data_IF_458059824999
#
_entry.id   IF_458059824999
#
_cell.length_a   1.000
_cell.length_b   1.000
_cell.length_c   1.000
_cell.angle_alpha   90.00
_cell.angle_beta   90.00
_cell.angle_gamma   90.00
#
_symmetry.space_group_name_H-M   'P 1'
#
loop_
_entity.id
_entity.type
_entity.pdbx_description
1 polymer ?
#
# COMPACT_ATOMS: atom_id res chain seq x y z
N UNK A 1 -9.39 -3.01 44.00
CA UNK A 1 -9.75 -3.95 44.66
C UNK A 1 -9.38 -4.36 42.92
N UNK A 2 -8.47 -5.62 42.48
CA UNK A 2 -8.06 -6.26 41.37
C UNK A 2 -7.68 -7.92 41.68
N UNK A 3 -8.44 -8.24 41.55
CA UNK A 3 -8.28 -9.87 41.74
C UNK A 3 -7.09 -10.42 41.01
N UNK A 4 -6.07 -11.09 41.21
CA UNK A 4 -5.14 -11.90 40.95
C UNK A 4 -5.88 -13.66 41.34
N UNK A 5 -5.75 -14.38 39.85
CA UNK A 5 -6.04 -16.06 40.26
C UNK A 5 -4.38 -16.24 39.78
N UNK A 6 -4.26 -17.21 40.60
CA UNK A 6 -2.43 -17.45 40.83
C UNK A 6 -1.79 -18.69 39.78
N UNK A 7 -1.30 -18.30 39.17
CA UNK A 7 0.20 -19.15 38.28
C UNK A 7 0.62 -20.51 38.94
N UNK A 8 -0.49 -21.46 39.40
CA UNK A 8 0.11 -23.17 40.05
C UNK A 8 -0.23 -24.34 38.90
N UNK A 9 -1.26 -23.93 37.80
CA UNK A 9 -1.65 -25.14 37.04
C UNK A 9 -1.09 -25.28 35.62
N UNK A 10 -0.15 -24.55 35.86
CA UNK A 10 0.65 -24.54 34.09
C UNK A 10 2.39 -25.07 34.36
N UNK A 11 2.53 -25.07 35.82
CA UNK A 11 3.95 -26.21 35.70
C UNK A 11 3.88 -27.23 35.51
N UNK A 12 3.15 -28.13 35.45
CA UNK A 12 3.42 -29.51 35.61
C UNK A 12 2.37 -30.40 34.20
N UNK A 13 2.94 -29.52 33.11
CA UNK A 13 2.81 -30.02 31.43
C UNK A 13 4.23 -30.18 31.36
N UNK A 14 4.98 -29.16 31.89
CA UNK A 14 6.52 -29.20 31.40
C UNK A 14 7.63 -30.05 31.99
N UNK A 15 7.54 -30.98 32.71
CA UNK A 15 8.44 -31.96 33.37
C UNK A 15 8.07 -33.30 32.68
N UNK A 16 8.06 -33.31 31.40
CA UNK A 16 7.56 -34.87 30.97
C UNK A 16 8.24 -35.31 29.79
N UNK A 17 9.00 -34.55 29.17
CA UNK A 17 9.66 -34.50 27.88
C UNK A 17 11.36 -34.14 27.82
N UNK A 18 11.97 -35.26 28.10
CA UNK A 18 13.59 -35.42 28.48
C UNK A 18 14.15 -35.21 27.30
N UNK A 19 15.41 -34.52 27.35
CA UNK A 19 16.19 -33.96 26.99
C UNK A 19 16.80 -35.25 25.32
N UNK A 20 16.93 -34.87 24.71
CA UNK A 20 17.48 -35.71 23.05
C UNK A 20 17.96 -34.48 22.23
N UNK A 21 19.28 -34.21 22.73
CA UNK A 21 20.44 -33.60 21.78
C UNK A 21 19.78 -33.95 20.19
N UNK A 22 19.51 -32.51 19.58
CA UNK A 22 19.89 -32.77 17.78
C UNK A 22 19.78 -31.89 17.43
N UNK A 23 21.28 -31.88 17.01
CA UNK A 23 21.41 -31.20 15.68
C UNK A 23 21.68 -29.35 15.73
N UNK A 24 23.01 -28.96 15.97
CA UNK A 24 23.42 -27.86 15.16
C UNK A 24 22.64 -28.14 13.56
N UNK A 25 22.06 -26.94 13.46
CA UNK A 25 21.91 -26.62 12.06
C UNK A 25 20.77 -25.18 12.12
N UNK A 26 20.67 -24.02 12.37
CA UNK A 26 20.16 -22.79 12.64
C UNK A 26 21.14 -21.56 12.46
N UNK A 27 22.42 -21.77 11.75
CA UNK A 27 22.89 -20.47 11.20
C UNK A 27 21.63 -20.15 10.05
N UNK A 28 20.33 -19.17 10.47
CA UNK A 28 19.60 -18.84 9.64
C UNK A 28 18.50 -18.09 10.36
N UNK A 29 18.87 -17.42 11.57
CA UNK A 29 18.40 -17.14 12.10
C UNK A 29 18.16 -15.30 11.20
N UNK A 30 17.46 -15.78 10.02
CA UNK A 30 16.87 -15.15 8.97
C UNK A 30 15.60 -14.17 9.56
N UNK A 31 16.18 -13.58 10.65
CA UNK A 31 15.44 -12.46 11.16
C UNK A 31 15.88 -11.03 10.59
N UNK A 32 15.10 -11.52 9.32
CA UNK A 32 14.59 -9.53 8.51
C UNK A 32 13.73 -10.27 7.43
N UNK A 33 12.93 -10.62 8.24
CA UNK A 33 11.08 -9.98 7.08
C UNK A 33 10.77 -9.56 8.44
N UNK A 34 11.33 -8.16 8.40
CA UNK A 34 10.46 -7.08 9.51
C UNK A 34 9.03 -7.22 8.10
N UNK A 35 8.33 -8.13 8.81
CA UNK A 35 6.79 -8.39 8.06
C UNK A 35 6.00 -7.15 8.62
N UNK A 36 6.33 -5.87 8.28
CA UNK A 36 4.91 -5.09 9.03
C UNK A 36 3.64 -5.59 7.87
N UNK A 37 3.24 -6.34 8.35
CA UNK A 37 1.61 -7.31 7.72
C UNK A 37 0.80 -6.36 7.49
N UNK A 38 -0.24 -6.50 6.89
CA UNK A 38 -1.42 -5.65 6.78
C UNK A 38 -1.73 -4.54 7.35
N UNK A 39 -1.47 -3.37 6.90
CA UNK A 39 -1.97 -2.40 8.11
C UNK A 39 -3.45 -2.45 8.57
N UNK A 40 -3.43 -1.90 9.97
CA UNK A 40 -4.97 -2.34 10.50
C UNK A 40 -5.81 -0.99 9.85
N UNK A 41 -7.05 -1.00 10.14
CA UNK A 41 -7.93 -0.29 9.73
C UNK A 41 -7.80 1.33 10.59
N UNK A 42 -7.62 1.12 11.41
CA UNK A 42 -7.29 2.78 12.68
C UNK A 42 -5.71 3.12 11.97
N UNK A 43 -4.95 2.17 11.50
CA UNK A 43 -3.81 2.75 11.06
C UNK A 43 -3.87 3.55 9.75
N UNK A 44 -4.24 2.30 8.69
CA UNK A 44 -5.51 3.40 6.98
C UNK A 44 -6.15 4.63 7.83
N UNK A 45 -6.77 4.49 8.97
CA UNK A 45 -7.81 6.17 8.90
C UNK A 45 -6.45 7.16 9.68
N UNK A 46 -5.91 6.85 10.18
CA UNK A 46 -4.77 7.70 10.70
C UNK A 46 -4.04 8.19 9.77
N UNK A 47 -3.63 7.33 8.69
CA UNK A 47 -2.67 7.99 7.40
C UNK A 47 -3.42 8.88 6.47
N UNK A 48 -4.73 8.51 6.40
CA UNK A 48 -5.68 9.67 5.45
C UNK A 48 -6.30 10.42 6.17
N UNK A 49 -6.35 10.77 7.47
CA UNK A 49 -6.57 11.83 8.36
C UNK A 49 -5.23 12.81 8.40
N UNK A 50 -4.16 12.50 8.32
CA UNK A 50 -2.90 12.91 8.35
C UNK A 50 -2.51 13.55 6.70
N UNK A 51 -2.63 12.71 6.25
CA UNK A 51 -2.43 12.77 4.50
C UNK A 51 -3.45 13.65 3.80
N UNK A 52 -4.36 13.49 4.00
CA UNK A 52 -5.33 13.97 3.39
C UNK A 52 -5.30 15.68 3.14
N UNK A 53 -5.18 16.57 3.91
CA UNK A 53 -5.04 17.91 4.20
C UNK A 53 -3.60 17.88 3.16
N UNK A 54 -2.90 17.40 3.05
CA UNK A 54 -1.40 17.74 2.47
C UNK A 54 -1.71 17.50 0.88
N UNK A 55 -2.62 16.49 0.75
CA UNK A 55 -2.64 16.27 -0.92
C UNK A 55 -3.97 16.97 -1.43
N UNK A 56 -4.79 18.17 -0.60
CA UNK A 56 -5.46 19.19 -1.17
C UNK A 56 -4.39 20.34 -1.02
N UNK A 57 -3.83 20.92 -0.36
CA UNK A 57 -3.21 22.12 -0.01
C UNK A 57 -2.13 21.40 -0.86
N UNK A 58 -1.27 20.97 -0.30
CA UNK A 58 0.31 21.28 -0.63
C UNK A 58 0.95 20.68 -1.62
N UNK A 59 1.98 20.70 -2.08
CA UNK A 59 2.45 20.64 -3.50
C UNK A 59 2.36 18.80 -3.31
N UNK A 60 2.04 18.46 -4.85
CA UNK A 60 2.00 16.89 -4.97
C UNK A 60 2.92 16.18 -4.61
N UNK A 61 4.81 16.79 -4.34
CA UNK A 61 5.65 15.89 -3.78
C UNK A 61 5.14 15.47 -2.46
N UNK A 62 4.73 16.29 -1.76
CA UNK A 62 5.00 16.35 -0.17
C UNK A 62 3.56 15.56 0.30
N UNK A 63 2.72 15.68 -0.49
CA UNK A 63 1.28 14.87 -0.51
C UNK A 63 1.82 12.99 -0.88
N UNK A 64 3.03 13.17 -2.14
CA UNK A 64 3.58 11.74 -2.46
C UNK A 64 4.09 11.22 -1.50
N UNK A 65 5.46 11.94 -0.75
CA UNK A 65 5.87 11.90 0.01
C UNK A 65 5.09 11.10 1.87
N UNK A 66 3.94 11.47 1.91
CA UNK A 66 3.52 11.43 3.35
C UNK A 66 2.96 9.93 3.06
N UNK A 67 2.43 9.56 1.66
CA UNK A 67 1.78 8.33 1.37
C UNK A 67 2.95 7.21 0.91
N UNK A 68 4.34 7.64 1.05
CA UNK A 68 4.94 6.58 0.45
C UNK A 68 5.60 5.48 1.27
N UNK A 69 5.77 6.36 2.55
CA UNK A 69 5.90 5.86 4.07
C UNK A 69 4.68 4.74 4.39
N UNK A 70 3.75 4.85 3.54
CA UNK A 70 2.61 3.71 4.40
C UNK A 70 2.56 2.69 3.19
N UNK A 71 2.94 2.38 1.96
CA UNK A 71 3.42 1.90 0.99
C UNK A 71 5.11 1.42 1.51
N UNK A 72 5.99 1.52 1.07
CA UNK A 72 7.05 1.36 1.90
C UNK A 72 7.13 1.22 3.49
N UNK A 73 6.39 0.08 3.90
CA UNK A 73 6.22 -0.53 5.29
C UNK A 73 7.42 -0.75 6.10
N UNK A 74 7.73 -1.80 5.77
CA UNK A 74 9.70 -2.07 6.05
C UNK A 74 10.56 -0.70 6.43
N UNK A 75 10.62 0.33 5.25
CA UNK A 75 11.40 1.01 5.23
C UNK A 75 12.91 0.99 4.54
N UNK A 76 12.77 -0.04 3.91
CA UNK A 76 13.60 -0.09 2.88
C UNK A 76 14.35 1.10 1.50
N UNK A 77 13.04 1.79 1.38
CA UNK A 77 13.44 2.99 0.51
C UNK A 77 12.50 2.33 -0.89
N UNK A 78 11.94 1.61 -0.61
CA UNK A 78 11.10 0.50 -2.27
C UNK A 78 9.68 -0.07 -1.71
N UNK A 79 8.73 -0.32 -2.83
CA UNK A 79 7.63 -1.03 -2.60
C UNK A 79 7.48 -2.10 -3.18
N UNK A 80 7.56 -3.51 -2.20
CA UNK A 80 8.10 -4.71 -2.81
C UNK A 80 6.40 -5.11 -3.38
N UNK A 81 5.91 -6.05 -4.20
CA UNK A 81 4.60 -6.89 -4.64
C UNK A 81 4.10 -7.39 -3.18
N UNK A 82 4.65 -7.28 -2.48
CA UNK A 82 4.12 -8.11 -0.61
C UNK A 82 3.40 -6.47 -0.24
N UNK A 83 4.58 -5.59 -0.29
CA UNK A 83 3.54 -4.68 0.66
C UNK A 83 2.67 -3.68 -0.15
N UNK A 84 2.58 -3.49 -1.96
CA UNK A 84 1.76 -2.90 -2.30
C UNK A 84 0.31 -4.04 -2.07
N UNK A 85 0.59 -5.19 -1.86
CA UNK A 85 -0.68 -6.44 -1.78
C UNK A 85 -1.38 -6.04 -0.13
N UNK A 86 -0.14 -5.73 0.74
CA UNK A 86 -0.55 -5.66 2.05
C UNK A 86 -1.53 -3.97 2.37
N UNK A 87 -0.77 -3.31 1.46
CA UNK A 87 -1.46 -2.25 1.45
C UNK A 87 -3.15 -1.91 0.81
N UNK A 88 -3.04 -2.56 -0.42
CA UNK A 88 -4.11 -3.07 -1.15
C UNK A 88 -5.50 -3.68 0.07
N UNK A 89 -5.20 -4.42 0.48
CA UNK A 89 -5.52 -5.39 1.86
C UNK A 89 -6.35 -4.49 3.02
N UNK A 90 -5.32 -3.61 3.50
CA UNK A 90 -5.79 -2.29 4.40
C UNK A 90 -6.73 -1.62 3.61
N UNK A 91 -6.33 -1.00 2.92
CA UNK A 91 -7.70 -0.03 2.40
C UNK A 91 -8.88 -1.07 1.86
N UNK A 92 -8.91 -2.27 1.83
CA UNK A 92 -9.99 -2.85 1.61
C UNK A 92 -11.10 -2.99 2.88
N UNK A 93 -10.36 -3.47 3.98
CA UNK A 93 -11.07 -3.60 5.07
C UNK A 93 -11.30 -2.16 5.98
N UNK A 94 -10.49 -0.93 5.42
CA UNK A 94 -10.51 0.30 5.65
C UNK A 94 -12.69 0.42 5.11
N UNK A 95 -12.25 0.10 3.72
CA UNK A 95 -13.35 0.54 3.11
C UNK A 95 -14.45 -0.31 3.52
N UNK A 96 -14.26 -1.95 4.32
CA UNK A 96 -15.44 -2.25 4.97
C UNK A 96 -16.06 -2.17 6.26
N UNK A 97 -15.04 -1.61 6.69
CA UNK A 97 -15.15 -0.88 8.21
C UNK A 97 -15.56 0.43 7.84
N UNK A 98 -16.62 0.89 6.82
CA UNK A 98 -17.50 2.14 6.32
C UNK A 98 -16.72 3.25 6.16
N UNK A 99 -15.42 3.20 5.95
CA UNK A 99 -14.44 4.65 5.58
C UNK A 99 -15.11 6.05 5.34
N UNK A 100 -15.56 6.46 6.97
CA UNK A 100 -16.46 7.75 7.12
C UNK A 100 -16.15 8.83 6.53
N UNK A 101 -15.27 9.08 6.31
CA UNK A 101 -14.37 10.31 5.94
C UNK A 101 -14.84 10.08 4.37
N UNK A 102 -15.10 9.47 3.63
CA UNK A 102 -15.47 9.43 1.81
C UNK A 102 -16.64 9.51 2.16
N UNK A 103 -16.68 10.70 1.20
CA UNK A 103 -18.17 10.82 0.48
C UNK A 103 -18.49 9.94 -0.72
N UNK A 104 -20.00 9.09 -1.05
CA UNK A 104 -20.42 8.15 -1.72
C UNK A 104 -19.51 8.53 -3.10
N UNK A 105 -19.22 9.20 -3.85
CA UNK A 105 -18.25 9.69 -5.24
C UNK A 105 -16.50 9.08 -4.67
N UNK A 106 -16.41 9.48 -3.33
CA UNK A 106 -15.09 9.19 -2.93
C UNK A 106 -14.56 7.61 -2.47
N UNK A 107 -16.00 7.02 -2.12
CA UNK A 107 -15.85 5.30 -2.24
C UNK A 107 -15.79 4.76 -3.14
N UNK A 108 -16.70 5.07 -4.36
CA UNK A 108 -17.01 4.53 -5.78
C UNK A 108 -15.55 4.64 -6.13
N UNK A 109 -14.84 5.79 -6.47
CA UNK A 109 -13.73 6.22 -6.86
C UNK A 109 -12.46 5.44 -6.13
N UNK A 110 -12.16 4.52 -4.97
CA UNK A 110 -11.31 4.27 -4.39
C UNK A 110 -11.66 2.33 -4.64
N UNK A 111 -13.24 2.26 -4.58
CA UNK A 111 -13.19 0.82 -5.09
C UNK A 111 -13.59 0.55 -6.34
N UNK A 112 -13.42 1.43 -7.63
CA UNK A 112 -13.17 0.84 -8.65
C UNK A 112 -11.59 1.31 -9.32
N UNK A 113 -10.49 2.29 -7.89
CA UNK A 113 -9.19 1.64 -8.41
C UNK A 113 -8.72 0.61 -7.81
N UNK A 114 -9.16 0.23 -6.40
CA UNK A 114 -8.84 -1.03 -6.09
C UNK A 114 -9.67 -2.02 -6.73
N UNK A 115 -10.46 -1.94 -7.55
CA UNK A 115 -10.77 -3.18 -8.39
C UNK A 115 -9.92 -3.55 -9.71
N UNK A 116 -9.30 -2.33 -10.46
CA UNK A 116 -8.51 -2.17 -11.35
C UNK A 116 -7.31 -2.77 -10.97
N UNK A 117 -6.43 -2.54 -9.39
CA UNK A 117 -5.73 -2.98 -8.83
C UNK A 117 -5.76 -4.59 -8.86
N UNK A 118 -6.78 -5.50 -8.11
CA UNK A 118 -6.96 -6.52 -8.22
C UNK A 118 -6.84 -7.27 -9.23
N UNK A 119 -7.43 -6.65 -10.35
CA UNK A 119 -7.16 -6.79 -11.82
C UNK A 119 -5.66 -7.05 -12.79
N UNK A 120 -5.09 -6.28 -12.20
CA UNK A 120 -3.35 -6.57 -12.68
C UNK A 120 -2.73 -7.21 -11.94
N UNK A 121 -3.14 -6.87 -10.50
CA UNK A 121 -2.34 -8.00 -9.27
C UNK A 121 -0.84 -7.14 -8.97
N UNK A 122 -0.18 -6.96 -7.72
CA UNK A 122 0.88 -6.27 -7.58
C UNK A 122 2.01 -6.96 -8.33
N UNK A 123 2.46 -7.82 -8.29
CA UNK A 123 3.66 -8.65 -9.15
C UNK A 123 3.57 -7.97 -10.33
N UNK A 124 1.86 -7.90 -11.44
CA UNK A 124 2.46 -7.48 -12.46
C UNK A 124 2.62 -5.66 -12.27
N UNK A 125 2.19 -4.78 -11.21
CA UNK A 125 2.29 -3.64 -11.36
C UNK A 125 4.13 -2.97 -11.40
N UNK A 126 4.79 -4.24 -10.44
CA UNK A 126 6.20 -4.08 -10.49
C UNK A 126 6.93 -4.12 -11.55
N UNK A 127 6.54 -5.49 -11.84
CA UNK A 127 7.26 -5.72 -13.32
C UNK A 127 7.23 -4.70 -14.42
N UNK A 128 6.02 -3.73 -14.23
CA UNK A 128 5.78 -2.97 -15.31
C UNK A 128 6.62 -1.31 -14.86
N UNK A 129 6.50 -1.61 -14.14
CA UNK A 129 7.43 0.13 -12.96
C UNK A 129 8.78 -0.07 -13.31
N UNK A 130 9.22 -1.41 -12.66
CA UNK A 130 10.74 -2.07 -12.05
C UNK A 130 11.35 -1.77 -13.59
N UNK A 131 12.43 -0.46 -13.37
CA UNK A 131 12.89 -0.23 -14.98
C UNK A 131 14.37 -0.61 -14.93
N UNK A 132 14.97 -1.00 -13.31
CA UNK A 132 16.09 -1.38 -13.01
C UNK A 132 16.33 -2.91 -13.12
N UNK A 133 15.04 -3.33 -12.71
CA UNK A 133 14.46 -4.97 -13.08
C UNK A 133 15.34 -5.46 -11.37
N UNK A 134 15.22 -4.76 -10.13
CA UNK A 134 15.70 -5.61 -9.04
C UNK A 134 14.34 -5.87 -8.45
N UNK A 135 13.44 -6.03 -8.80
CA UNK A 135 12.32 -7.25 -8.66
C UNK A 135 10.85 -6.07 -7.49
N UNK A 136 11.32 -4.84 -7.24
CA UNK A 136 10.57 -3.78 -6.76
C UNK A 136 10.71 -2.24 -6.88
N UNK A 137 9.72 -1.49 -6.19
CA UNK A 137 9.65 -0.29 -7.23
C UNK A 137 10.04 0.84 -6.04
N UNK A 138 10.65 1.71 -6.57
CA UNK A 138 11.34 2.76 -6.20
C UNK A 138 10.39 4.20 -6.12
N UNK A 139 10.38 4.71 -4.93
CA UNK A 139 9.46 5.81 -5.55
C UNK A 139 9.02 6.54 -7.02
N UNK A 140 10.78 6.84 -7.70
CA UNK A 140 10.57 7.69 -8.66
C UNK A 140 10.10 6.39 -9.85
N UNK A 141 9.78 5.07 -9.52
CA UNK A 141 9.36 4.31 -10.57
C UNK A 141 8.01 4.62 -10.79
N UNK A 142 7.42 3.71 -9.45
CA UNK A 142 5.91 3.93 -9.50
C UNK A 142 5.16 5.21 -9.85
N UNK A 143 6.19 6.60 -9.72
CA UNK A 143 5.49 7.71 -10.34
C UNK A 143 6.10 8.07 -11.73
N UNK A 144 6.99 7.05 -12.88
CA UNK A 144 7.70 7.75 -13.44
C UNK A 144 5.97 8.17 -14.90
N UNK A 145 5.19 7.77 -14.87
CA UNK A 145 3.78 8.58 -15.34
C UNK A 145 3.54 9.86 -14.99
N UNK A 146 3.99 10.09 -14.11
CA UNK A 146 2.95 11.32 -13.03
C UNK A 146 4.17 12.47 -13.01
N UNK A 147 4.01 13.80 -13.86
CA UNK A 147 4.71 14.94 -13.63
C UNK A 147 4.17 15.58 -12.20
N UNK A 148 4.99 15.23 -10.81
CA UNK A 148 4.84 15.91 -10.09
C UNK A 148 5.03 17.25 -9.95
N UNK A 149 4.60 18.74 -9.28
CA UNK A 149 4.82 19.70 -9.38
C UNK A 149 4.04 20.50 -8.25
N UNK A 150 4.24 21.92 -8.46
CA UNK A 150 3.58 23.07 -7.08
C UNK A 150 2.15 22.70 -6.80
N UNK A 151 1.47 22.43 -7.59
CA UNK A 151 0.20 22.06 -7.07
C UNK A 151 -0.37 21.10 -6.63
N UNK A 152 -1.24 21.22 -5.84
CA UNK A 152 -2.24 19.83 -4.94
C UNK A 152 -1.86 18.58 -6.38
N UNK A 153 -1.94 17.65 -5.36
CA UNK A 153 -1.93 16.05 -6.51
C UNK A 153 -3.48 16.15 -7.16
N UNK A 154 -4.65 16.58 -7.04
CA UNK A 154 -5.99 16.07 -7.29
C UNK A 154 -6.07 17.64 -8.59
N UNK A 155 -4.96 18.17 -8.35
CA UNK A 155 -5.18 19.61 -9.92
C UNK A 155 -3.90 19.09 -11.04
N UNK A 156 -2.87 17.85 -10.56
CA UNK A 156 -2.24 17.55 -11.15
C UNK A 156 -2.58 16.20 -11.88
N UNK A 157 -3.61 15.38 -10.85
CA UNK A 157 -4.08 14.38 -11.75
C UNK A 157 -5.01 14.71 -12.83
N UNK A 158 -6.33 15.76 -12.64
CA UNK A 158 -7.07 16.69 -13.46
C UNK A 158 -6.36 16.98 -14.94
N UNK A 159 -5.20 17.25 -14.69
CA UNK A 159 -4.32 18.16 -15.99
C UNK A 159 -4.11 16.64 -17.17
N UNK A 160 -4.37 16.95 -18.12
CA UNK A 160 -4.01 16.05 -19.02
C UNK A 160 -2.21 16.14 -19.15
N UNK A 161 -1.25 17.24 -18.89
CA UNK A 161 -0.18 17.18 -18.86
C UNK A 161 0.57 16.56 -17.96
N UNK A 162 -0.27 16.79 -16.37
CA UNK A 162 0.30 16.11 -15.10
C UNK A 162 0.52 14.55 -15.47
N UNK A 163 0.03 13.85 -16.41
CA UNK A 163 0.22 12.51 -16.73
C UNK A 163 0.69 12.12 -17.74
N UNK A 164 1.47 11.70 -18.42
CA UNK A 164 2.11 10.97 -19.27
C UNK A 164 1.57 9.91 -20.19
N UNK A 165 0.08 10.00 -20.85
CA UNK A 165 -0.86 9.03 -21.09
C UNK A 165 0.04 8.27 -22.33
N UNK A 166 1.02 8.32 -22.86
CA UNK A 166 1.73 8.16 -23.89
C UNK A 166 2.51 6.81 -23.40
N UNK A 167 3.34 7.59 -22.16
CA UNK A 167 3.91 6.13 -21.42
C UNK A 167 2.92 5.09 -20.83
N UNK A 168 1.86 5.64 -20.18
CA UNK A 168 0.56 4.59 -19.41
C UNK A 168 0.73 3.92 -20.91
N UNK A 169 0.23 4.38 -21.85
CA UNK A 169 -0.74 3.58 -22.86
C UNK A 169 0.37 2.61 -23.67
N UNK A 170 1.45 2.89 -23.52
CA UNK A 170 2.26 1.55 -24.10
C UNK A 170 2.86 1.05 -22.96
N UNK A 171 3.07 1.34 -21.61
CA UNK A 171 3.21 0.19 -20.20
C UNK A 171 2.16 -0.98 -20.91
N UNK A 172 0.84 -0.23 -20.65
CA UNK A 172 -0.22 -1.10 -20.43
C UNK A 172 -1.43 -1.48 -21.37
N UNK A 173 -1.18 -0.87 -22.71
CA UNK A 173 -1.94 -1.47 -24.01
C UNK A 173 -3.17 -1.01 -24.17
N UNK A 174 -3.46 -1.05 -25.21
CA UNK A 174 -5.03 -0.65 -25.95
C UNK A 174 -6.17 -0.86 -24.27
N UNK A 175 -6.28 -1.54 -24.04
CA UNK A 175 -6.97 -1.83 -22.85
C UNK A 175 -7.42 -1.33 -21.40
N UNK A 176 -5.99 -0.71 -21.26
CA UNK A 176 -6.20 0.70 -20.05
C UNK A 176 -6.34 1.77 -20.28
N UNK A 177 -5.63 2.39 -21.64
CA UNK A 177 -6.31 3.47 -22.43
C UNK A 177 -7.58 4.31 -21.93
N UNK A 178 -8.33 2.63 -22.57
CA UNK A 178 -10.13 2.99 -21.79
C UNK A 178 -10.42 2.90 -20.43
N UNK A 179 -9.95 2.48 -19.71
CA UNK A 179 -10.12 2.58 -18.43
C UNK A 179 -10.02 3.87 -17.99
N UNK A 180 -8.80 4.72 -17.76
CA UNK A 180 -8.28 5.70 -17.52
C UNK A 180 -9.41 6.62 -17.87
N UNK A 181 -9.80 6.69 -19.60
CA UNK A 181 -10.84 7.91 -19.72
C UNK A 181 -11.91 7.24 -18.97
N UNK A 182 -12.55 6.50 -18.41
CA UNK A 182 -13.51 6.06 -17.62
C UNK A 182 -13.27 6.60 -16.63
N UNK A 183 -12.21 6.26 -15.70
CA UNK A 183 -12.00 7.21 -14.35
C UNK A 183 -11.77 8.76 -14.61
N UNK A 184 -12.10 9.47 -15.48
CA UNK A 184 -11.20 10.52 -15.83
C UNK A 184 -12.92 11.49 -16.02
N UNK A 185 -13.74 10.66 -16.80
CA UNK A 185 -14.80 10.77 -17.02
C UNK A 185 -16.04 10.53 -15.54
N UNK A 186 -15.38 9.97 -14.66
CA UNK A 186 -16.16 9.83 -13.20
C UNK A 186 -15.95 11.22 -12.43
N UNK A 187 -14.72 11.52 -12.88
CA UNK A 187 -13.70 12.75 -11.47
C UNK A 187 -14.32 14.01 -12.30
N UNK A 188 -15.03 14.06 -13.39
CA UNK A 188 -14.86 15.64 -14.05
C UNK A 188 -16.80 15.95 -13.88
N UNK A 189 -17.18 15.06 -13.69
CA UNK A 189 -19.26 15.08 -13.38
C UNK A 189 -19.40 15.00 -11.77
#
# INVERSE_FOLDING_TARGET
MIGRAPLREWDRSLKRAGLGAILVAGLATGTLADEKGVPGVDEVQSYIEKGSPACRQEASDRCISLWWGFIDRDGDGYASASELGAFRQGLDAWLDKGAEILTLRGKASLTSGLWLFDRIGPERIVKWYDADGDGRLSRDELLADINLDTRPLADVLADPKGIDQSAIRDRFGFFTATALRIVRWMATR
#
